data_IF_566334730627
#
_entry.id   IF_566334730627
#
_cell.length_a   1.000
_cell.length_b   1.000
_cell.length_c   1.000
_cell.angle_alpha   90.00
_cell.angle_beta   90.00
_cell.angle_gamma   90.00
#
_symmetry.space_group_name_H-M   'P 1'
#
loop_
_entity.id
_entity.type
_entity.pdbx_description
1 polymer ?
#
# COMPACT_ATOMS: atom_id res chain seq x y z
N UNK A 1 46.56 39.28 -34.40
CA UNK A 1 46.76 38.06 -32.97
C UNK A 1 45.84 37.90 -32.75
N UNK A 2 45.41 36.81 -33.08
CA UNK A 2 44.17 35.67 -32.64
C UNK A 2 44.54 35.09 -32.08
N UNK A 3 43.21 34.82 -30.59
CA UNK A 3 43.74 34.08 -29.47
C UNK A 3 42.49 33.17 -29.84
N UNK A 4 43.10 31.72 -29.99
CA UNK A 4 42.20 30.68 -30.31
C UNK A 4 41.89 30.27 -28.93
N UNK A 5 40.71 30.40 -28.11
CA UNK A 5 40.07 29.67 -26.87
C UNK A 5 39.86 28.34 -27.51
N UNK A 6 40.61 27.36 -27.07
CA UNK A 6 40.65 26.17 -26.90
C UNK A 6 39.50 25.30 -25.72
N UNK A 7 38.24 25.26 -26.45
CA UNK A 7 36.73 24.79 -25.34
C UNK A 7 36.90 23.42 -25.25
N UNK A 8 37.76 22.97 -23.91
CA UNK A 8 37.66 21.49 -23.77
C UNK A 8 35.87 20.89 -23.29
N UNK A 9 35.65 19.93 -23.72
CA UNK A 9 34.85 19.26 -23.68
C UNK A 9 35.24 17.86 -22.64
N UNK A 10 34.64 18.13 -21.68
CA UNK A 10 34.91 17.39 -20.25
C UNK A 10 33.54 16.07 -20.82
N UNK A 11 33.58 15.09 -21.24
CA UNK A 11 32.85 14.27 -20.99
C UNK A 11 32.83 13.49 -19.45
N UNK A 12 31.70 14.12 -18.84
CA UNK A 12 31.07 13.24 -17.84
C UNK A 12 30.61 11.70 -18.12
N UNK A 13 31.29 10.85 -18.36
CA UNK A 13 30.79 10.06 -18.56
C UNK A 13 30.36 8.92 -17.10
N UNK A 14 28.59 9.21 -17.07
CA UNK A 14 28.35 8.72 -16.08
C UNK A 14 28.68 7.54 -16.00
N UNK A 15 29.05 6.47 -15.00
CA UNK A 15 29.71 5.38 -14.99
C UNK A 15 27.68 5.10 -14.31
N UNK A 16 26.76 4.44 -14.80
CA UNK A 16 25.69 3.83 -13.90
C UNK A 16 25.80 2.54 -13.09
N UNK A 17 26.05 2.87 -11.71
CA UNK A 17 26.54 2.11 -10.78
C UNK A 17 25.44 1.16 -10.94
N UNK A 18 25.22 -0.05 -10.90
CA UNK A 18 24.12 -0.57 -10.39
C UNK A 18 24.00 -0.86 -9.08
N UNK A 19 22.62 -1.04 -8.81
CA UNK A 19 22.05 -1.21 -6.98
C UNK A 19 23.05 -2.71 -6.49
N UNK A 20 23.42 -2.41 -5.62
CA UNK A 20 24.42 -2.90 -4.90
C UNK A 20 23.33 -4.42 -4.12
N UNK A 21 23.59 -5.83 -4.49
CA UNK A 21 22.99 -6.66 -4.02
C UNK A 21 24.03 -8.00 -3.29
N UNK A 22 23.54 -7.93 -1.71
CA UNK A 22 24.79 -9.27 -0.97
C UNK A 22 23.97 -10.62 -1.05
N UNK A 23 24.80 -11.71 -1.06
CA UNK A 23 23.64 -12.99 -1.52
C UNK A 23 23.78 -13.80 -0.30
N UNK A 24 22.84 -14.82 -0.16
CA UNK A 24 23.50 -15.04 1.51
C UNK A 24 22.12 -16.55 1.06
N UNK A 25 22.78 -17.65 1.30
CA UNK A 25 21.79 -18.79 1.61
C UNK A 25 22.24 -19.82 2.90
N UNK A 26 20.93 -20.49 3.12
CA UNK A 26 20.57 -21.29 4.81
C UNK A 26 20.20 -22.52 4.45
N UNK A 27 20.52 -23.51 4.87
CA UNK A 27 20.17 -24.69 4.96
C UNK A 27 19.30 -24.93 6.46
N UNK A 28 17.95 -25.32 6.31
CA UNK A 28 17.12 -25.81 7.29
C UNK A 28 17.12 -26.95 7.00
N UNK A 29 16.44 -28.03 8.12
CA UNK A 29 15.59 -29.01 8.28
C UNK A 29 15.25 -29.38 7.16
N UNK A 30 13.64 -28.42 6.87
CA UNK A 30 12.61 -28.37 6.46
C UNK A 30 12.97 -27.80 4.99
N UNK A 31 13.92 -26.99 4.81
CA UNK A 31 13.82 -26.12 3.85
C UNK A 31 15.45 -25.35 3.22
N UNK A 32 15.67 -25.10 2.42
CA UNK A 32 16.60 -23.65 2.37
C UNK A 32 16.17 -22.47 1.95
N UNK A 33 17.10 -21.60 2.35
CA UNK A 33 16.55 -20.66 2.53
C UNK A 33 17.70 -19.83 1.72
N UNK A 34 17.30 -18.60 0.32
CA UNK A 34 18.01 -17.75 -0.43
C UNK A 34 17.43 -16.40 0.29
N UNK A 35 18.75 -15.57 0.32
CA UNK A 35 18.21 -14.10 0.82
C UNK A 35 18.99 -13.74 -0.74
N UNK A 36 18.51 -12.32 -0.96
CA UNK A 36 19.03 -11.30 -1.56
C UNK A 36 18.57 -10.07 -1.24
N UNK A 37 19.92 -9.16 -0.83
CA UNK A 37 19.65 -8.09 -0.24
C UNK A 37 20.44 -7.17 -0.76
N UNK A 38 19.30 -5.58 -0.27
CA UNK A 38 19.76 -4.71 -1.40
C UNK A 38 19.88 -3.50 -0.85
N UNK A 39 20.51 -2.63 -0.90
CA UNK A 39 20.74 -1.29 -0.38
C UNK A 39 19.76 -0.21 -0.37
N UNK A 40 18.91 -0.47 -1.24
CA UNK A 40 17.60 -0.01 -1.26
C UNK A 40 16.27 -0.71 -1.58
N UNK A 41 15.19 -0.31 -1.61
CA UNK A 41 13.83 -1.00 -2.11
C UNK A 41 13.76 -1.25 -3.49
N UNK A 42 13.75 -2.33 -4.39
CA UNK A 42 13.97 -2.59 -5.98
C UNK A 42 11.94 -2.95 -6.12
N UNK A 43 12.29 -2.70 -7.33
CA UNK A 43 10.78 -3.81 -7.90
C UNK A 43 11.35 -5.18 -8.43
N UNK A 44 10.33 -6.08 -7.74
CA UNK A 44 10.94 -7.33 -8.36
C UNK A 44 9.80 -8.48 -8.55
N UNK A 45 9.82 -9.18 -9.05
CA UNK A 45 9.09 -10.77 -9.69
C UNK A 45 9.74 -11.96 -9.40
N UNK A 46 8.81 -12.94 -8.71
CA UNK A 46 9.33 -14.22 -9.03
C UNK A 46 8.78 -15.16 -9.54
N UNK A 47 9.08 -15.61 -10.32
CA UNK A 47 8.57 -17.13 -11.49
C UNK A 47 9.02 -18.37 -11.14
N UNK A 48 8.61 -19.14 -11.23
CA UNK A 48 8.31 -21.02 -10.78
C UNK A 48 8.32 -21.50 -12.32
N UNK A 49 9.41 -22.12 -12.58
CA UNK A 49 9.25 -22.96 -13.61
C UNK A 49 9.44 -24.14 -13.67
N UNK A 50 8.89 -24.90 -14.07
CA UNK A 50 8.62 -26.40 -14.05
C UNK A 50 9.64 -27.57 -14.48
N UNK A 51 10.18 -27.25 -15.84
CA UNK A 51 10.81 -28.19 -16.73
C UNK A 51 11.67 -27.17 -16.80
N UNK A 52 13.30 -27.37 -17.01
CA UNK A 52 13.54 -27.96 -15.49
C UNK A 52 13.13 -27.09 -14.31
N UNK A 53 13.15 -27.85 -13.01
CA UNK A 53 12.51 -26.61 -11.83
C UNK A 53 13.35 -25.91 -11.84
N UNK A 54 12.95 -24.15 -11.72
CA UNK A 54 13.75 -23.22 -11.49
C UNK A 54 12.98 -21.97 -10.87
N UNK A 55 13.57 -21.29 -9.90
CA UNK A 55 13.16 -20.31 -9.62
C UNK A 55 13.96 -19.10 -10.08
N UNK A 56 13.05 -18.21 -11.09
CA UNK A 56 13.26 -16.92 -11.21
C UNK A 56 13.29 -15.55 -10.33
N UNK A 57 14.05 -15.20 -10.67
CA UNK A 57 13.80 -13.95 -9.76
C UNK A 57 14.25 -12.69 -10.68
N UNK A 58 13.02 -11.89 -11.14
CA UNK A 58 13.82 -10.45 -12.06
C UNK A 58 13.80 -8.98 -11.10
N UNK A 59 14.69 -8.30 -11.01
CA UNK A 59 15.00 -7.22 -10.41
C UNK A 59 14.48 -6.22 -11.65
N UNK A 60 13.43 -5.02 -11.65
CA UNK A 60 13.19 -4.35 -12.54
C UNK A 60 14.22 -2.82 -12.42
N UNK A 61 15.59 -3.47 -12.50
CA UNK A 61 16.84 -2.20 -12.56
C UNK A 61 17.96 -3.27 -12.60
N UNK A 62 19.29 -2.72 -13.30
CA UNK A 62 20.67 -3.37 -13.09
C UNK A 62 20.90 -3.52 -12.00
N UNK A 63 21.67 -4.53 -11.49
CA UNK A 63 22.10 -5.00 -10.72
C UNK A 63 23.57 -4.93 -10.45
N UNK A 64 24.42 -5.15 -9.55
CA UNK A 64 25.98 -5.15 -9.06
C UNK A 64 25.89 -6.50 -8.64
N UNK A 65 26.34 -7.96 -9.00
CA UNK A 65 26.00 -9.29 -8.76
C UNK A 65 27.31 -9.56 -8.18
N UNK A 66 27.21 -10.13 -6.50
CA UNK A 66 28.66 -10.65 -6.07
C UNK A 66 28.91 -11.73 -6.57
N UNK A 67 30.29 -12.10 -6.73
CA UNK A 67 31.04 -13.37 -7.29
C UNK A 67 30.40 -14.58 -6.68
N UNK A 68 29.79 -14.22 -5.35
CA UNK A 68 29.68 -15.82 -4.49
C UNK A 68 28.25 -16.51 -4.33
N UNK A 69 26.99 -15.56 -6.00
CA UNK A 69 26.07 -15.73 -5.93
C UNK A 69 25.70 -17.23 -6.46
N UNK A 70 24.76 -18.21 -5.79
CA UNK A 70 24.87 -19.51 -6.64
C UNK A 70 23.52 -19.20 -7.85
N UNK A 71 23.28 -18.27 -8.62
CA UNK A 71 22.41 -18.17 -9.72
C UNK A 71 23.13 -17.99 -11.24
N UNK A 72 22.20 -18.23 -11.80
CA UNK A 72 22.97 -17.83 -13.50
C UNK A 72 21.80 -16.07 -13.49
N UNK A 73 22.78 -15.42 -14.14
CA UNK A 73 22.01 -14.24 -13.91
C UNK A 73 22.57 -13.33 -15.72
N UNK A 74 21.34 -12.62 -15.75
CA UNK A 74 21.38 -12.06 -17.29
C UNK A 74 21.00 -10.72 -17.19
N UNK A 75 21.40 -10.10 -17.63
CA UNK A 75 21.47 -8.55 -17.59
C UNK A 75 20.36 -7.89 -18.61
N UNK A 76 19.31 -7.28 -18.72
CA UNK A 76 18.44 -6.96 -19.83
C UNK A 76 18.38 -5.66 -19.71
N UNK A 77 17.92 -4.76 -21.01
CA UNK A 77 17.11 -3.72 -21.09
C UNK A 77 16.43 -3.08 -20.25
N UNK A 78 15.79 -4.27 -19.10
CA UNK A 78 14.32 -3.60 -18.29
C UNK A 78 15.19 -3.87 -16.83
N UNK A 79 15.94 -4.66 -16.66
CA UNK A 79 16.64 -5.16 -15.32
C UNK A 79 17.62 -6.26 -15.65
N UNK A 80 17.81 -6.73 -14.41
CA UNK A 80 18.27 -8.02 -13.94
C UNK A 80 17.75 -9.33 -13.64
N UNK A 81 17.79 -10.42 -14.20
CA UNK A 81 17.20 -11.93 -13.89
C UNK A 81 18.33 -12.72 -13.31
N UNK A 82 17.78 -13.27 -12.40
CA UNK A 82 18.21 -14.10 -11.36
C UNK A 82 17.56 -15.82 -11.74
N UNK A 83 18.62 -16.58 -11.91
CA UNK A 83 18.17 -18.29 -12.10
C UNK A 83 18.74 -19.27 -11.16
N UNK A 84 17.70 -19.38 -10.32
CA UNK A 84 18.28 -20.82 -9.48
C UNK A 84 17.55 -21.88 -9.64
N UNK A 85 18.20 -22.64 -9.96
CA UNK A 85 18.56 -24.21 -10.55
C UNK A 85 18.14 -24.97 -9.23
N UNK A 86 16.94 -24.95 -8.53
CA UNK A 86 16.65 -25.86 -7.06
C UNK A 86 15.63 -26.78 -7.52
N UNK A 87 15.45 -27.57 -7.39
CA UNK A 87 14.70 -28.73 -6.88
C UNK A 87 13.52 -28.12 -5.51
N UNK A 88 11.86 -28.13 -6.17
CA UNK A 88 11.54 -27.79 -4.92
C UNK A 88 10.40 -28.31 -5.01
N UNK A 89 9.24 -28.82 -4.33
CA UNK A 89 7.84 -29.15 -3.58
C UNK A 89 7.21 -27.83 -3.98
N UNK A 90 7.72 -27.07 -2.97
CA UNK A 90 7.06 -25.33 -2.47
C UNK A 90 8.25 -24.39 -2.38
N UNK A 91 7.58 -23.42 -2.81
CA UNK A 91 8.39 -21.84 -3.06
C UNK A 91 7.73 -20.89 -2.13
N UNK A 92 8.27 -20.25 -0.97
CA UNK A 92 7.77 -18.88 -0.41
C UNK A 92 8.49 -17.96 -0.39
N UNK A 93 8.30 -16.91 -1.34
CA UNK A 93 9.01 -15.36 -1.65
C UNK A 93 8.15 -14.82 -1.26
N UNK A 94 9.16 -13.81 -0.63
CA UNK A 94 8.52 -12.34 -0.20
C UNK A 94 9.63 -11.77 0.11
N UNK A 95 9.33 -10.13 0.70
CA UNK A 95 10.41 -9.08 0.91
C UNK A 95 10.44 -8.76 2.69
N UNK A 96 11.59 -8.02 3.11
CA UNK A 96 11.66 -7.73 4.04
C UNK A 96 12.50 -6.18 3.87
N UNK A 97 11.95 -5.02 4.41
CA UNK A 97 12.45 -3.82 4.63
C UNK A 97 14.18 -3.71 5.65
N UNK A 98 14.33 -2.81 5.64
CA UNK A 98 15.16 -2.08 6.32
C UNK A 98 16.21 -3.08 6.77
N UNK A 99 17.49 -3.84 6.50
CA UNK A 99 17.55 -3.64 4.90
C UNK A 99 17.01 -3.97 3.97
N UNK A 100 16.40 -4.00 2.79
CA UNK A 100 15.54 -4.34 1.70
C UNK A 100 15.77 -6.09 1.04
N UNK A 101 15.52 -7.04 1.77
CA UNK A 101 15.92 -8.29 1.24
C UNK A 101 14.80 -8.85 0.51
N UNK A 102 15.00 -9.53 -0.76
CA UNK A 102 13.81 -10.42 -1.32
C UNK A 102 14.14 -11.94 -0.72
N UNK A 103 13.69 -12.70 -0.20
CA UNK A 103 13.89 -13.84 1.08
C UNK A 103 13.05 -15.03 -0.02
N UNK A 104 13.77 -16.50 -0.56
CA UNK A 104 12.96 -17.24 -0.98
C UNK A 104 12.83 -18.64 0.64
N UNK A 105 12.02 -18.94 0.14
CA UNK A 105 12.24 -20.10 1.36
C UNK A 105 11.90 -21.53 0.39
N UNK A 106 12.64 -22.88 0.14
CA UNK A 106 12.29 -23.47 -1.01
C UNK A 106 12.62 -25.06 0.09
N UNK A 107 11.06 -25.22 -0.07
CA UNK A 107 11.26 -27.02 0.66
C UNK A 107 11.52 -28.06 -0.66
N UNK A 108 11.76 -29.15 -0.32
CA UNK A 108 12.46 -29.92 -1.16
C UNK A 108 11.03 -30.90 -1.21
N UNK A 109 10.85 -31.68 -1.71
CA UNK A 109 10.18 -33.14 -1.67
C UNK A 109 10.31 -34.24 -1.05
N UNK A 110 10.26 -34.38 0.64
CA UNK A 110 10.60 -35.26 1.50
C UNK A 110 9.10 -35.77 1.82
N UNK A 111 9.39 -37.26 1.75
CA UNK A 111 8.66 -38.43 1.80
C UNK A 111 7.50 -38.26 2.77
N UNK A 112 7.15 -37.27 3.49
CA UNK A 112 6.43 -36.91 4.60
C UNK A 112 5.56 -35.47 4.00
N UNK A 113 4.43 -35.46 4.58
CA UNK A 113 3.67 -34.15 4.29
C UNK A 113 4.33 -33.55 4.85
N UNK A 114 4.83 -32.16 5.20
CA UNK A 114 5.05 -31.06 5.81
C UNK A 114 4.00 -30.83 7.34
N UNK A 115 4.52 -31.43 8.16
CA UNK A 115 3.86 -31.11 9.51
C UNK A 115 3.71 -29.42 9.66
N UNK A 116 2.14 -29.29 9.05
CA UNK A 116 1.87 -27.74 9.08
C UNK A 116 2.24 -27.08 10.40
N UNK A 117 3.02 -25.64 9.82
CA UNK A 117 3.83 -24.89 11.47
C UNK A 117 2.34 -24.65 12.21
N UNK A 118 2.55 -25.18 13.34
CA UNK A 118 1.82 -24.74 14.66
C UNK A 118 1.68 -23.47 14.58
N UNK A 119 2.47 -22.54 14.12
CA UNK A 119 1.83 -21.02 14.51
C UNK A 119 0.97 -20.61 12.81
N UNK A 120 0.92 -21.54 11.73
CA UNK A 120 -0.01 -21.19 10.76
C UNK A 120 -1.31 -22.00 10.62
N UNK A 121 -1.45 -23.10 11.78
CA UNK A 121 -2.92 -23.70 12.25
C UNK A 121 -3.55 -22.74 12.98
N UNK A 122 -2.72 -22.05 13.53
CA UNK A 122 -3.39 -21.14 14.89
C UNK A 122 -4.15 -19.63 14.27
N UNK A 123 -3.35 -19.29 13.41
CA UNK A 123 -3.58 -17.84 12.44
C UNK A 123 -5.00 -17.88 11.83
N UNK A 124 -5.32 -17.26 12.04
CA UNK A 124 -7.33 -16.76 11.46
C UNK A 124 -6.75 -16.27 9.78
N UNK A 125 -7.23 -17.05 8.63
CA UNK A 125 -6.93 -16.71 7.44
C UNK A 125 -6.76 -15.25 7.28
N UNK A 126 -7.82 -14.22 7.78
CA UNK A 126 -7.68 -13.22 8.08
C UNK A 126 -5.74 -12.67 8.28
N UNK A 127 -5.00 -13.14 9.39
CA UNK A 127 -4.02 -12.77 10.00
C UNK A 127 -2.88 -13.55 8.39
N UNK A 128 -3.51 -14.55 8.41
CA UNK A 128 -2.26 -14.67 6.86
C UNK A 128 -2.61 -14.08 5.38
N UNK A 129 -3.92 -13.50 5.58
CA UNK A 129 -4.23 -12.41 4.83
C UNK A 129 -3.01 -10.76 4.97
N UNK A 130 -3.48 -10.70 6.17
CA UNK A 130 -2.61 -9.49 6.74
C UNK A 130 -1.21 -9.53 6.44
N UNK A 131 -0.26 -10.72 6.28
CA UNK A 131 0.71 -11.03 6.57
C UNK A 131 1.19 -11.20 4.77
N UNK A 132 0.39 -10.81 4.09
CA UNK A 132 0.78 -11.46 2.63
C UNK A 132 1.11 -12.45 2.43
N UNK A 133 0.79 -13.61 2.85
CA UNK A 133 0.75 -15.06 3.24
C UNK A 133 -0.43 -15.92 1.95
N UNK A 134 0.76 -15.74 1.15
CA UNK A 134 -0.50 -16.47 -0.45
C UNK A 134 0.34 -18.14 -0.80
N UNK A 135 -0.65 -18.97 -0.21
CA UNK A 135 -0.41 -20.31 0.00
C UNK A 135 -0.68 -20.56 -1.91
N UNK A 136 0.73 -21.06 -2.07
CA UNK A 136 0.60 -21.32 -3.55
C UNK A 136 0.41 -22.71 -3.40
N UNK A 137 -0.98 -23.29 -3.34
CA UNK A 137 -1.00 -24.93 -3.52
C UNK A 137 -1.01 -25.60 -5.04
N UNK A 138 -0.29 -26.08 -5.43
CA UNK A 138 0.08 -26.82 -6.46
C UNK A 138 -1.08 -27.40 -7.32
N UNK A 139 -1.96 -27.35 -7.46
CA UNK A 139 -3.21 -27.36 -8.24
C UNK A 139 -4.06 -26.73 -9.20
N UNK A 140 -2.64 -26.49 -10.32
CA UNK A 140 -2.77 -24.96 -11.22
C UNK A 140 -3.06 -25.59 -12.23
N UNK A 141 -2.73 -27.05 -12.64
CA UNK A 141 -2.03 -27.76 -13.62
C UNK A 141 -3.79 -27.97 -14.39
N UNK A 142 -4.79 -28.19 -14.06
CA UNK A 142 -6.11 -28.45 -14.55
C UNK A 142 -6.95 -26.98 -14.04
N UNK A 143 -6.25 -25.68 -14.58
CA UNK A 143 -7.42 -24.46 -14.65
C UNK A 143 -7.01 -24.14 -15.50
N UNK A 144 -5.74 -24.27 -16.56
CA UNK A 144 -5.50 -23.90 -17.98
C UNK A 144 -6.43 -24.89 -19.02
N UNK A 145 -7.11 -25.83 -19.10
CA UNK A 145 -7.79 -26.35 -20.16
C UNK A 145 -9.11 -26.41 -20.16
N UNK A 146 -9.78 -25.86 -19.15
CA UNK A 146 -11.23 -24.84 -19.16
C UNK A 146 -10.76 -23.45 -18.98
N UNK A 147 -10.23 -22.41 -20.25
CA UNK A 147 -11.09 -21.46 -20.28
C UNK A 147 -12.38 -21.55 -21.19
N UNK A 148 -13.35 -21.80 -21.10
CA UNK A 148 -14.57 -21.64 -21.40
C UNK A 148 -16.17 -21.51 -20.42
N UNK A 149 -16.11 -20.57 -20.00
CA UNK A 149 -17.10 -20.31 -19.18
C UNK A 149 -17.37 -20.67 -18.00
N UNK A 150 -16.46 -19.73 -16.96
CA UNK A 150 -16.39 -19.60 -15.62
C UNK A 150 -16.11 -18.52 -14.69
N UNK A 151 -17.11 -18.00 -14.43
CA UNK A 151 -16.35 -16.52 -13.60
C UNK A 151 -15.65 -16.52 -12.92
N UNK A 152 -14.74 -16.01 -12.75
CA UNK A 152 -14.20 -15.54 -12.00
C UNK A 152 -14.61 -14.65 -10.97
N UNK A 153 -14.48 -15.34 -9.55
CA UNK A 153 -15.19 -14.61 -8.68
C UNK A 153 -13.91 -13.98 -8.11
N UNK A 154 -13.70 -12.44 -8.45
CA UNK A 154 -12.32 -11.63 -8.00
C UNK A 154 -12.84 -11.30 -6.49
N UNK A 155 -12.77 -11.74 -5.06
CA UNK A 155 -13.36 -11.14 -3.63
C UNK A 155 -12.72 -9.69 -3.99
N UNK A 156 -13.90 -8.90 -3.90
CA UNK A 156 -14.05 -7.64 -4.54
C UNK A 156 -13.13 -6.93 -3.13
N UNK A 157 -12.35 -5.65 -3.40
CA UNK A 157 -11.41 -5.15 -2.34
C UNK A 157 -12.16 -4.08 -1.57
N UNK A 158 -11.87 -4.69 0.07
CA UNK A 158 -12.65 -4.03 0.70
C UNK A 158 -12.24 -2.45 1.30
N UNK A 159 -12.93 -1.23 0.62
CA UNK A 159 -12.60 0.27 1.07
C UNK A 159 -13.21 1.13 1.82
N UNK A 160 -12.98 0.75 3.16
CA UNK A 160 -13.70 1.92 4.18
C UNK A 160 -13.09 3.22 4.17
N UNK A 161 -14.12 3.94 4.20
CA UNK A 161 -14.21 5.63 3.74
C UNK A 161 -14.87 6.12 4.80
N UNK A 162 -14.21 6.71 5.61
CA UNK A 162 -14.50 7.62 6.96
C UNK A 162 -14.45 9.61 6.11
N UNK A 163 -15.79 9.84 6.81
CA UNK A 163 -15.95 11.35 6.61
C UNK A 163 -15.82 11.68 8.14
N UNK A 164 -14.98 12.17 8.21
CA UNK A 164 -14.75 13.11 9.78
C UNK A 164 -15.61 14.25 9.94
N UNK A 165 -15.66 13.95 11.36
CA UNK A 165 -16.86 14.99 12.46
C UNK A 165 -18.40 14.19 11.62
N UNK A 166 -19.37 15.21 11.62
CA UNK A 166 -20.62 14.98 12.02
C UNK A 166 -21.86 14.79 12.91
N UNK A 167 -22.66 15.33 12.78
CA UNK A 167 -24.06 15.64 13.55
C UNK A 167 -23.71 16.73 14.70
N UNK A 168 -23.89 16.54 15.77
CA UNK A 168 -23.26 17.95 17.11
C UNK A 168 -21.93 17.72 16.67
N UNK A 169 -20.79 17.35 15.78
CA UNK A 169 -19.45 17.74 15.55
C UNK A 169 -19.30 18.17 14.38
N UNK A 170 -19.40 19.79 14.44
CA UNK A 170 -19.30 20.59 12.99
C UNK A 170 -17.82 20.32 12.62
N UNK A 171 -16.92 19.55 13.12
CA UNK A 171 -15.48 19.90 13.35
C UNK A 171 -15.06 21.46 12.69
N UNK A 172 -14.36 21.97 12.05
CA UNK A 172 -13.99 23.50 11.91
C UNK A 172 -14.55 24.23 11.55
N UNK A 173 -15.18 25.26 11.49
CA UNK A 173 -16.04 26.20 11.03
C UNK A 173 -14.92 27.25 10.42
N UNK A 174 -15.04 27.08 9.10
CA UNK A 174 -14.49 28.10 8.30
C UNK A 174 -14.97 29.29 7.46
N UNK A 175 -14.67 29.53 6.75
CA UNK A 175 -14.60 31.52 5.97
C UNK A 175 -16.12 31.18 5.36
N UNK A 176 -16.70 31.98 6.07
CA UNK A 176 -18.40 31.72 5.61
C UNK A 176 -19.38 31.14 6.27
N UNK A 177 -18.91 30.44 6.97
CA UNK A 177 -19.65 29.30 8.25
C UNK A 177 -19.73 27.89 7.31
N UNK A 178 -18.59 27.71 6.37
CA UNK A 178 -18.40 26.52 5.47
C UNK A 178 -17.97 25.78 7.00
N UNK A 179 -18.59 24.46 6.92
CA UNK A 179 -18.63 23.50 8.14
C UNK A 179 -17.35 22.56 8.00
N UNK A 180 -16.84 21.86 8.44
CA UNK A 180 -15.77 20.81 7.97
C UNK A 180 -16.56 19.11 7.75
N UNK A 181 -17.28 19.15 8.53
CA UNK A 181 -17.99 18.23 8.28
C UNK A 181 -19.06 17.88 7.38
N UNK A 182 -20.01 18.90 6.45
CA UNK A 182 -20.17 19.27 5.04
C UNK A 182 -19.52 18.62 3.95
N UNK A 183 -18.52 19.53 3.97
CA UNK A 183 -17.50 19.25 2.82
C UNK A 183 -16.58 17.47 2.93
N UNK A 184 -16.06 17.07 3.94
CA UNK A 184 -15.75 15.82 4.19
C UNK A 184 -16.40 14.68 4.11
N UNK A 185 -17.97 14.72 4.21
CA UNK A 185 -19.16 14.19 3.41
C UNK A 185 -19.30 13.86 2.01
N UNK A 186 -18.89 15.36 1.37
CA UNK A 186 -19.23 15.75 0.34
C UNK A 186 -18.25 14.86 -0.58
N UNK A 187 -16.97 14.97 -0.37
CA UNK A 187 -15.85 14.03 -1.04
C UNK A 187 -15.92 12.65 -0.95
N UNK A 188 -16.42 12.53 0.23
CA UNK A 188 -16.44 10.66 0.75
C UNK A 188 -17.51 9.95 -0.19
N UNK A 189 -18.79 11.15 -0.52
CA UNK A 189 -19.40 10.10 -1.10
C UNK A 189 -19.41 10.62 -2.69
N UNK A 190 -18.58 11.01 -2.93
CA UNK A 190 -18.40 11.13 -4.48
C UNK A 190 -17.03 10.26 -4.54
N UNK A 191 -16.11 9.82 -3.68
CA UNK A 191 -15.35 8.85 -3.98
C UNK A 191 -16.08 7.51 -4.01
N UNK A 192 -16.88 7.21 -2.99
CA UNK A 192 -17.44 5.91 -2.99
C UNK A 192 -18.26 5.84 -4.24
N UNK A 193 -18.98 6.92 -4.84
CA UNK A 193 -19.52 6.26 -5.81
C UNK A 193 -18.76 5.94 -7.00
N UNK A 194 -17.25 6.48 -7.09
CA UNK A 194 -16.51 5.86 -8.26
C UNK A 194 -16.19 4.26 -8.20
N UNK A 195 -15.74 4.16 -6.36
CA UNK A 195 -15.40 2.72 -6.47
C UNK A 195 -16.40 2.04 -6.24
N UNK A 196 -17.75 2.04 -6.17
CA UNK A 196 -18.98 1.61 -6.62
C UNK A 196 -19.56 0.89 -7.72
N UNK A 197 -19.13 2.17 -8.94
CA UNK A 197 -19.33 1.70 -10.17
C UNK A 197 -18.10 1.08 -10.49
N UNK A 198 -16.99 1.28 -10.13
CA UNK A 198 -15.77 0.41 -10.50
C UNK A 198 -15.93 -1.21 -10.26
N UNK A 199 -16.56 -1.67 -9.62
CA UNK A 199 -17.28 -3.19 -9.66
C UNK A 199 -16.14 -3.78 -8.89
N UNK A 200 -15.14 -3.93 -8.75
CA UNK A 200 -13.29 -4.47 -8.02
C UNK A 200 -13.82 -3.90 -6.49
N UNK A 201 -14.18 -3.00 -5.69
CA UNK A 201 -14.47 -2.47 -4.59
C UNK A 201 -15.98 -3.06 -3.84
N UNK A 202 -15.67 -3.09 -2.97
CA UNK A 202 -16.62 -2.97 -1.85
C UNK A 202 -16.60 -1.90 -0.57
N UNK A 203 -17.33 -1.23 -0.98
CA UNK A 203 -17.54 0.59 -0.06
C UNK A 203 -18.08 0.69 1.24
N UNK A 204 -17.27 0.77 2.33
CA UNK A 204 -18.00 0.71 3.74
C UNK A 204 -17.70 2.21 3.86
N UNK A 205 -18.87 3.04 4.21
CA UNK A 205 -18.80 4.34 4.83
C UNK A 205 -19.50 4.04 6.35
N UNK A 206 -18.27 5.04 7.01
CA UNK A 206 -18.58 5.54 8.25
C UNK A 206 -19.87 6.19 8.86
N UNK A 207 -20.00 7.04 7.65
CA UNK A 207 -21.58 7.77 7.97
C UNK A 207 -21.90 7.96 6.28
N UNK A 208 -22.98 7.96 6.14
CA UNK A 208 -23.76 8.43 4.52
C UNK A 208 -24.44 9.71 4.34
N UNK A 209 -24.61 10.13 5.91
CA UNK A 209 -25.54 11.36 6.36
C UNK A 209 -24.83 11.90 7.51
N UNK A 210 -25.57 13.06 7.76
CA UNK A 210 -25.10 14.22 9.45
C UNK A 210 -25.44 13.87 10.23
N UNK A 211 -24.38 12.38 10.51
CA UNK A 211 -24.43 11.78 11.85
C UNK A 211 -23.35 11.75 12.64
N UNK A 212 -23.11 12.04 14.07
CA UNK A 212 -22.08 11.51 14.79
C UNK A 212 -21.96 10.08 14.79
N UNK A 213 -19.93 9.90 15.08
CA UNK A 213 -19.57 8.83 14.45
C UNK A 213 -18.56 9.08 15.80
N UNK A 214 -18.19 8.36 16.83
CA UNK A 214 -17.21 8.36 17.75
C UNK A 214 -15.58 7.91 16.92
N UNK A 215 -14.81 8.37 17.01
CA UNK A 215 -13.66 8.37 16.87
C UNK A 215 -13.20 7.08 17.06
N UNK A 216 -13.14 5.89 18.11
CA UNK A 216 -13.27 4.69 18.24
C UNK A 216 -13.65 3.59 17.21
N UNK A 217 -15.25 3.95 17.20
CA UNK A 217 -15.98 3.42 16.13
C UNK A 217 -15.25 2.97 14.54
N UNK A 218 -14.90 4.21 14.31
CA UNK A 218 -14.72 4.62 13.29
C UNK A 218 -13.43 3.35 12.70
N UNK A 219 -12.52 3.30 13.56
CA UNK A 219 -11.28 2.25 13.47
C UNK A 219 -12.04 0.61 13.63
N UNK A 220 -13.15 0.54 14.64
CA UNK A 220 -13.87 -0.63 14.26
C UNK A 220 -14.80 -1.29 13.90
N UNK A 221 -15.23 -0.24 13.11
CA UNK A 221 -15.79 -0.26 11.32
C UNK A 221 -14.70 -1.23 10.55
N UNK A 222 -13.57 -0.26 10.48
CA UNK A 222 -12.71 -0.91 9.35
C UNK A 222 -12.20 -2.78 9.73
N UNK A 223 -12.36 -2.67 11.45
CA UNK A 223 -11.62 -4.02 12.11
C UNK A 223 -12.84 -5.39 11.29
N UNK A 224 -13.64 -4.82 11.74
CA UNK A 224 -15.05 -6.04 11.50
C UNK A 224 -15.42 -5.68 10.02
N UNK A 225 -15.42 -5.33 9.15
CA UNK A 225 -15.50 -5.33 7.77
C UNK A 225 -14.01 -5.61 7.29
N UNK A 226 -13.04 -6.12 8.08
CA UNK A 226 -11.87 -7.10 7.55
C UNK A 226 -11.39 -5.56 6.51
N UNK A 227 -11.30 -4.68 6.39
CA UNK A 227 -11.05 -3.83 5.37
C UNK A 227 -9.53 -3.71 4.67
N UNK A 228 -9.09 -3.79 3.26
CA UNK A 228 -7.98 -3.49 2.61
C UNK A 228 -7.21 -2.33 2.72
N UNK A 229 -7.99 -1.20 3.04
CA UNK A 229 -7.86 0.12 3.09
C UNK A 229 -8.77 1.17 4.27
N UNK A 230 -8.52 1.96 4.50
CA UNK A 230 -8.75 2.98 5.21
C UNK A 230 -8.70 4.20 5.07
N UNK A 231 -9.53 5.13 4.66
CA UNK A 231 -9.06 6.33 4.30
C UNK A 231 -10.51 7.43 4.74
N UNK A 232 -9.78 8.37 5.69
CA UNK A 232 -10.62 9.67 6.65
C UNK A 232 -9.81 10.67 5.63
N UNK A 233 -11.36 11.43 5.23
CA UNK A 233 -10.92 12.65 5.24
C UNK A 233 -11.56 13.99 5.98
N UNK A 234 -10.68 15.24 6.52
CA UNK A 234 -10.68 16.07 6.93
C UNK A 234 -10.54 17.22 6.11
N UNK A 235 -10.39 18.42 6.78
CA UNK A 235 -10.57 19.88 6.27
C UNK A 235 -9.79 20.58 7.41
N UNK A 236 -7.99 21.14 7.47
CA UNK A 236 -7.72 21.46 8.12
C UNK A 236 -8.20 22.96 8.79
N UNK A 237 -7.73 23.37 9.79
CA UNK A 237 -7.73 24.78 10.26
C UNK A 237 -6.24 25.12 11.03
N UNK A 238 -6.52 26.40 10.88
CA UNK A 238 -5.23 27.11 11.44
C UNK A 238 -5.99 27.92 12.73
N UNK A 239 -5.51 27.44 13.96
CA UNK A 239 -5.55 27.86 15.62
C UNK A 239 -6.13 29.75 14.71
N UNK A 240 -6.81 30.17 15.78
CA UNK A 240 -7.01 31.80 15.45
C UNK A 240 -6.22 32.40 16.23
N UNK A 241 -5.97 33.47 15.25
CA UNK A 241 -4.75 34.36 15.36
C UNK A 241 -3.07 33.88 15.11
N UNK A 242 -2.75 32.72 14.57
CA UNK A 242 -1.78 32.25 14.12
C UNK A 242 -1.81 32.26 12.34
N UNK A 243 -1.97 32.08 11.26
CA UNK A 243 -2.38 32.68 10.17
C UNK A 243 -3.62 32.21 8.86
N UNK A 244 -4.55 33.40 8.64
CA UNK A 244 -5.22 32.81 7.95
C UNK A 244 -4.54 32.33 5.89
N UNK A 245 -3.51 32.75 5.99
CA UNK A 245 -2.41 32.21 5.35
C UNK A 245 -1.97 31.00 4.97
N UNK A 246 -2.32 29.91 6.40
CA UNK A 246 -1.89 28.29 6.04
C UNK A 246 -3.01 28.32 5.02
N UNK A 247 -1.98 27.13 3.92
CA UNK A 247 -3.01 26.46 3.25
C UNK A 247 -2.33 25.20 2.85
N UNK A 248 -2.98 24.40 1.70
CA UNK A 248 -2.60 23.23 1.29
C UNK A 248 -2.96 21.76 1.73
N UNK A 249 -3.11 21.22 0.99
CA UNK A 249 -3.19 19.41 1.51
C UNK A 249 -2.07 18.45 2.06
N UNK A 250 -2.35 17.82 2.90
CA UNK A 250 -1.53 17.41 3.89
C UNK A 250 -2.08 15.57 3.73
N UNK A 251 -0.95 14.66 3.34
CA UNK A 251 -1.70 13.27 4.00
C UNK A 251 -1.27 12.77 5.04
N UNK A 252 -1.93 12.01 5.91
CA UNK A 252 -1.14 11.74 7.19
C UNK A 252 -1.08 9.94 7.31
N UNK A 253 -0.18 9.52 7.76
CA UNK A 253 0.13 8.06 7.98
C UNK A 253 0.37 8.03 9.24
N UNK A 254 -0.03 6.65 10.21
CA UNK A 254 0.58 6.21 11.38
C UNK A 254 1.86 6.86 11.76
N UNK A 255 2.23 7.52 13.20
CA UNK A 255 3.67 7.45 13.32
C UNK A 255 4.08 6.09 14.02
N UNK A 256 5.09 6.09 14.30
CA UNK A 256 6.07 4.76 14.68
C UNK A 256 6.06 4.51 15.73
N UNK A 257 6.27 6.01 16.76
CA UNK A 257 5.25 6.13 18.47
C UNK A 257 3.98 5.43 18.62
N UNK A 258 2.78 5.74 18.12
CA UNK A 258 1.55 5.75 18.24
C UNK A 258 1.30 4.40 17.58
N UNK A 259 2.34 3.38 16.95
CA UNK A 259 2.02 2.06 16.49
C UNK A 259 2.28 1.17 17.31
N UNK A 260 3.74 1.53 17.95
CA UNK A 260 4.13 0.89 19.39
C UNK A 260 3.17 1.38 20.42
N UNK A 261 2.77 2.21 20.76
CA UNK A 261 1.23 2.47 21.75
C UNK A 261 0.29 1.30 21.39
N UNK A 262 0.13 1.36 20.15
CA UNK A 262 -1.02 0.12 19.93
C UNK A 262 -0.40 -1.21 19.97
N UNK A 263 0.23 -1.48 19.38
CA UNK A 263 1.45 -2.80 19.84
C UNK A 263 1.02 -3.22 21.12
N UNK A 264 1.46 -2.50 22.02
CA UNK A 264 1.59 -2.66 23.55
C UNK A 264 0.26 -2.75 24.10
N UNK A 265 -0.98 -1.81 23.66
CA UNK A 265 -2.71 -2.13 23.71
C UNK A 265 -2.77 -3.80 23.04
N UNK A 266 -2.84 -4.13 21.86
CA UNK A 266 -3.00 -5.56 21.03
C UNK A 266 -2.09 -6.57 22.58
N UNK A 267 -1.33 -6.24 23.11
CA UNK A 267 -0.48 -7.32 23.37
C UNK A 267 -1.23 -7.60 25.29
N UNK A 268 -1.80 -6.60 25.85
CA UNK A 268 -2.23 -6.54 27.08
C UNK A 268 -3.48 -6.55 26.98
N UNK A 269 -4.22 -6.06 26.44
CA UNK A 269 -5.81 -6.32 26.41
C UNK A 269 -6.71 -7.30 25.48
N UNK A 270 -7.32 -8.12 26.10
CA UNK A 270 -7.32 -9.43 25.59
C UNK A 270 -8.69 -9.46 24.53
N UNK A 271 -9.48 -8.06 24.93
CA UNK A 271 -10.75 -7.98 23.99
C UNK A 271 -10.43 -6.84 22.89
N UNK A 272 -9.03 -6.49 22.94
CA UNK A 272 -8.18 -5.29 21.68
C UNK A 272 -7.46 -6.63 20.94
N UNK A 273 -7.24 -7.29 21.29
CA UNK A 273 -6.80 -8.43 21.05
C UNK A 273 -7.66 -9.03 19.93
N UNK A 274 -8.74 -10.10 20.97
CA UNK A 274 -9.78 -10.85 20.12
C UNK A 274 -10.58 -9.95 18.32
N UNK A 275 -10.52 -8.17 18.61
CA UNK A 275 -10.85 -7.78 17.40
C UNK A 275 -9.83 -7.75 16.64
N UNK A 276 -8.18 -7.76 17.20
CA UNK A 276 -7.70 -7.02 16.06
C UNK A 276 -7.15 -8.43 15.54
N UNK A 277 -6.80 -9.58 16.01
CA UNK A 277 -6.06 -10.67 16.11
C UNK A 277 -7.30 -12.10 15.65
N UNK A 278 -8.28 -11.69 16.02
CA UNK A 278 -9.75 -12.80 15.89
C UNK A 278 -9.52 -13.54 17.34
N UNK A 279 -8.17 -13.42 18.20
CA UNK A 279 -8.43 -14.75 19.11
C UNK A 279 -7.79 -13.67 20.35
N UNK A 280 -7.82 -14.28 21.53
CA UNK A 280 -7.33 -13.75 22.88
C UNK A 280 -6.27 -15.17 23.41
N UNK A 281 -7.22 -16.18 22.85
CA UNK A 281 -6.36 -17.18 23.58
C UNK A 281 -4.89 -17.86 22.86
N UNK A 282 -4.23 -17.01 22.71
CA UNK A 282 -2.48 -16.85 22.21
C UNK A 282 -1.80 -17.09 23.17
N UNK A 283 -0.46 -17.65 23.34
CA UNK A 283 0.56 -17.08 23.98
C UNK A 283 1.10 -15.51 23.68
N UNK A 284 1.27 -15.56 24.94
CA UNK A 284 1.38 -13.82 25.29
C UNK A 284 2.95 -13.30 24.29
N UNK A 285 3.55 -14.43 23.62
CA UNK A 285 4.82 -14.44 23.11
C UNK A 285 4.20 -14.17 21.43
N UNK A 286 3.58 -15.11 21.53
CA UNK A 286 2.98 -15.37 20.39
C UNK A 286 1.84 -13.92 19.74
N UNK A 287 1.17 -13.40 20.51
CA UNK A 287 0.16 -12.52 20.24
C UNK A 287 1.49 -11.00 20.40
N UNK A 288 2.55 -10.84 20.95
CA UNK A 288 3.36 -9.88 20.79
C UNK A 288 3.58 -10.19 19.48
N UNK A 289 4.40 -10.63 18.83
CA UNK A 289 4.76 -11.27 17.13
C UNK A 289 3.68 -10.53 16.06
N UNK A 290 2.52 -11.05 16.69
CA UNK A 290 1.45 -10.62 15.49
C UNK A 290 1.25 -9.30 15.71
N UNK A 291 0.82 -9.18 17.12
CA UNK A 291 0.99 -7.20 17.37
C UNK A 291 1.95 -6.66 16.31
N UNK A 292 2.88 -7.01 16.41
CA UNK A 292 4.06 -6.54 16.01
C UNK A 292 3.86 -6.71 13.79
N UNK A 293 4.11 -7.78 13.70
CA UNK A 293 3.64 -7.83 12.15
C UNK A 293 2.07 -7.00 11.93
N UNK A 294 1.38 -6.65 12.34
CA UNK A 294 0.13 -5.90 11.73
C UNK A 294 0.48 -4.68 12.32
N UNK A 295 0.92 -4.41 12.83
CA UNK A 295 1.36 -3.08 13.45
C UNK A 295 2.34 -2.32 11.79
N UNK A 296 3.28 -3.50 11.54
CA UNK A 296 4.45 -3.03 10.13
C UNK A 296 3.76 -2.76 9.43
N UNK A 297 2.96 -3.98 9.06
CA UNK A 297 2.29 -3.34 7.76
C UNK A 297 1.60 -2.12 7.78
N UNK A 298 0.64 -1.97 8.70
CA UNK A 298 -0.16 -0.84 8.91
C UNK A 298 1.06 0.84 8.80
N UNK A 299 2.03 0.21 9.53
CA UNK A 299 3.06 1.35 8.78
C UNK A 299 3.60 1.78 7.56
N UNK A 300 3.82 0.11 7.21
CA UNK A 300 4.85 0.52 5.41
C UNK A 300 3.69 0.38 4.63
N UNK A 301 2.60 0.13 4.41
CA UNK A 301 1.53 0.16 3.61
C UNK A 301 0.86 1.27 3.47
N UNK A 302 0.89 2.22 4.85
CA UNK A 302 -0.42 3.46 4.39
C UNK A 302 0.78 4.15 4.12
N UNK A 303 2.50 4.47 4.27
CA UNK A 303 3.25 5.16 3.68
C UNK A 303 3.36 5.00 2.07
N UNK A 304 3.00 3.32 1.43
CA UNK A 304 2.98 2.84 0.16
C UNK A 304 2.20 3.63 -0.35
N UNK A 305 0.45 3.42 -0.16
CA UNK A 305 -0.63 4.02 -0.26
C UNK A 305 -0.33 6.00 -0.35
N UNK A 306 0.02 6.57 0.72
CA UNK A 306 0.07 7.97 0.49
C UNK A 306 1.05 8.22 -0.64
N UNK A 307 2.01 7.46 -0.96
CA UNK A 307 3.17 8.10 -2.02
C UNK A 307 2.34 8.48 -2.81
N UNK A 308 1.54 6.85 -3.24
CA UNK A 308 0.22 7.11 -4.18
C UNK A 308 -0.42 7.88 -4.63
N UNK A 309 -1.13 8.22 -3.22
CA UNK A 309 -1.76 9.29 -3.29
C UNK A 309 -1.17 11.17 -3.62
N UNK A 310 0.28 10.98 -3.34
CA UNK A 310 0.32 12.19 -3.65
C UNK A 310 0.97 12.53 -4.61
N UNK A 311 1.58 11.54 -5.43
CA UNK A 311 1.53 11.51 -7.36
C UNK A 311 0.33 11.82 -7.49
N UNK A 312 -0.97 11.39 -7.14
CA UNK A 312 -2.11 11.61 -7.67
C UNK A 312 -2.49 13.19 -7.65
N UNK A 313 -2.73 13.42 -6.21
CA UNK A 313 -3.35 14.98 -5.52
C UNK A 313 -2.33 15.96 -6.90
N UNK A 314 -1.22 15.82 -6.19
CA UNK A 314 0.02 16.71 -7.21
C UNK A 314 -0.92 16.88 -8.74
N UNK A 315 -0.44 15.38 -9.20
CA UNK A 315 -1.10 15.67 -10.97
C UNK A 315 -2.44 16.55 -11.34
N UNK A 316 -3.33 16.06 -10.23
CA UNK A 316 -4.64 16.42 -10.82
C UNK A 316 -5.01 17.58 -10.16
N UNK A 317 -4.68 18.14 -8.75
CA UNK A 317 -4.69 19.43 -8.30
C UNK A 317 -3.65 20.46 -7.76
N UNK A 318 -2.78 20.23 -9.51
CA UNK A 318 -1.72 21.07 -9.25
C UNK A 318 -1.92 23.01 -9.65
N UNK A 319 -2.86 23.07 -9.84
CA UNK A 319 -3.76 24.62 -10.02
C UNK A 319 -4.19 25.34 -8.88
N UNK A 320 -4.89 24.09 -8.03
CA UNK A 320 -5.96 24.78 -7.10
C UNK A 320 -5.70 24.53 -5.63
N UNK A 321 -4.65 23.69 -5.60
CA UNK A 321 -4.05 23.52 -4.00
C UNK A 321 -2.95 22.68 -4.11
N UNK A 322 -2.02 23.53 -3.45
CA UNK A 322 -0.48 23.24 -2.93
C UNK A 322 -0.18 21.67 -2.45
N UNK A 323 0.08 20.66 -2.42
CA UNK A 323 0.34 19.69 -2.12
C UNK A 323 1.51 20.03 -1.21
N UNK A 324 1.55 19.61 0.51
CA UNK A 324 2.46 20.30 1.36
C UNK A 324 2.91 18.27 1.77
N UNK A 325 2.75 17.69 1.08
CA UNK A 325 3.37 16.21 1.62
C UNK A 325 2.90 15.32 2.20
N UNK A 326 3.60 14.03 2.94
CA UNK A 326 3.00 12.65 3.62
C UNK A 326 3.77 12.90 5.12
N UNK A 327 3.10 13.48 6.02
CA UNK A 327 3.47 13.35 7.02
C UNK A 327 2.89 12.38 7.84
N UNK A 328 3.35 12.27 9.37
CA UNK A 328 3.18 11.10 10.53
C UNK A 328 2.92 11.70 11.52
N UNK A 329 1.54 10.69 11.80
CA UNK A 329 0.77 11.66 13.12
C UNK A 329 0.13 10.29 13.70
N UNK A 330 -0.22 11.07 15.08
CA UNK A 330 -0.85 10.04 16.31
C UNK A 330 -2.08 9.87 16.09
N UNK A 331 -2.62 10.05 15.02
CA UNK A 331 -4.74 10.46 14.81
C UNK A 331 -5.48 9.08 15.11
N UNK A 332 -6.30 9.27 16.15
CA UNK A 332 -7.14 7.95 16.39
C UNK A 332 -6.93 6.57 15.40
N UNK A 333 -7.96 7.41 14.30
CA UNK A 333 -8.25 6.43 12.94
C UNK A 333 -7.32 5.85 12.18
N UNK A 334 -5.61 6.49 12.65
CA UNK A 334 -4.64 5.68 12.11
C UNK A 334 -4.18 4.46 12.55
N UNK A 335 -4.75 3.95 13.93
CA UNK A 335 -4.21 3.03 14.89
C UNK A 335 -4.92 1.91 14.33
N UNK A 336 -5.48 1.44 13.29
CA UNK A 336 -5.86 0.54 12.88
C UNK A 336 -5.13 -0.65 12.54
N UNK A 337 -4.37 -1.68 13.47
CA UNK A 337 -3.68 -3.15 13.19
C UNK A 337 -3.97 -3.86 11.71
N UNK A 338 -2.90 -4.10 10.94
CA UNK A 338 -3.01 -4.95 9.51
C UNK A 338 -3.78 -3.67 8.51
N UNK A 339 -4.57 -3.04 8.89
CA UNK A 339 -4.96 -2.38 7.86
C UNK A 339 -4.29 -0.68 7.26
N UNK A 340 -3.67 -0.66 6.03
CA UNK A 340 -3.34 0.20 5.49
C UNK A 340 -4.11 1.65 5.98
N UNK A 341 -3.93 3.02 6.12
CA UNK A 341 -5.01 3.89 6.67
C UNK A 341 -4.02 5.57 6.01
N UNK A 342 -4.92 6.16 5.92
CA UNK A 342 -4.34 7.22 5.81
C UNK A 342 -5.54 8.45 6.47
N UNK A 343 -5.21 9.53 6.77
CA UNK A 343 -6.44 10.71 6.95
C UNK A 343 -5.41 11.72 5.98
N UNK A 344 -6.70 12.05 5.20
CA UNK A 344 -6.43 13.31 4.14
C UNK A 344 -6.73 14.55 4.65
N UNK A 345 -5.86 15.94 5.07
CA UNK A 345 -7.04 16.96 4.84
C UNK A 345 -6.61 17.64 3.46
N UNK A 346 -7.92 18.35 3.59
CA UNK A 346 -7.85 18.40 1.81
C UNK A 346 -7.21 19.50 1.52
N UNK A 347 -7.40 20.75 2.49
CA UNK A 347 -7.25 21.93 2.19
C UNK A 347 -7.24 22.59 4.06
N UNK A 348 -6.79 24.19 4.25
CA UNK A 348 -7.48 25.13 5.19
C UNK A 348 -8.53 25.79 5.58
N UNK A 349 -9.81 25.11 5.97
CA UNK A 349 -11.01 25.76 5.61
C UNK A 349 -11.11 27.19 6.43
N UNK A 350 -10.42 27.22 7.50
CA UNK A 350 -10.03 28.72 7.91
C UNK A 350 -9.44 29.82 6.88
N UNK A 351 -8.97 29.34 5.29
CA UNK A 351 -7.95 30.34 4.79
C UNK A 351 -9.37 30.39 3.64
N UNK A 352 -9.87 31.35 3.21
CA UNK A 352 -10.82 31.80 2.90
C UNK A 352 -10.30 31.65 1.03
N UNK A 353 -9.63 31.51 0.60
CA UNK A 353 -9.47 30.95 -0.39
C UNK A 353 -9.75 29.64 -1.28
N UNK A 354 -9.16 28.16 0.12
CA UNK A 354 -9.45 27.37 0.39
C UNK A 354 -10.95 26.81 0.70
N UNK A 355 -11.36 27.22 1.14
CA UNK A 355 -12.63 27.27 2.15
C UNK A 355 -13.86 27.64 0.92
N UNK A 356 -13.42 27.96 0.01
CA UNK A 356 -14.42 28.47 -0.93
C UNK A 356 -14.13 27.59 -2.42
N UNK A 357 -13.12 27.12 -2.25
CA UNK A 357 -12.83 26.19 -3.40
C UNK A 357 -13.37 24.61 -2.72
N UNK A 358 -13.22 24.19 -1.59
CA UNK A 358 -13.77 23.10 -0.74
C UNK A 358 -15.67 22.97 -1.20
N UNK A 359 -16.00 24.18 -1.09
CA UNK A 359 -17.44 24.13 -0.85
C UNK A 359 -17.72 24.20 -2.61
N UNK A 360 -16.83 23.76 -3.55
CA UNK A 360 -17.75 23.54 -4.84
C UNK A 360 -17.31 22.44 -5.45
N UNK A 361 -18.84 21.45 -6.28
CA UNK A 361 -18.77 20.72 -6.26
C UNK A 361 -17.55 19.88 -7.11
N UNK A 362 -17.05 20.77 -8.55
CA UNK A 362 -16.39 20.34 -9.01
C UNK A 362 -14.82 19.71 -8.44
N UNK A 363 -14.58 20.81 -7.54
CA UNK A 363 -13.35 20.62 -6.52
C UNK A 363 -13.67 19.14 -6.09
N UNK A 364 -14.72 19.37 -5.28
CA UNK A 364 -15.06 17.94 -4.74
C UNK A 364 -15.15 16.85 -5.43
N UNK A 365 -15.52 17.01 -6.65
CA UNK A 365 -15.32 15.61 -7.79
C UNK A 365 -14.54 15.13 -7.96
N UNK A 366 -13.15 16.41 -8.42
CA UNK A 366 -11.84 16.05 -9.04
C UNK A 366 -10.71 15.80 -7.63
N UNK A 367 -11.11 15.93 -6.47
CA UNK A 367 -10.57 15.94 -5.89
C UNK A 367 -10.72 13.94 -5.50
N UNK A 368 -12.14 14.07 -5.37
CA UNK A 368 -12.38 12.62 -5.03
C UNK A 368 -12.06 11.17 -5.90
N UNK A 369 -11.86 11.69 -7.81
CA UNK A 369 -11.48 11.73 -8.73
C UNK A 369 -9.83 10.93 -8.86
N UNK A 370 -8.95 11.70 -7.97
CA UNK A 370 -7.46 11.73 -7.62
C UNK A 370 -7.39 10.48 -6.90
N UNK A 371 -8.38 10.59 -5.73
CA UNK A 371 -8.33 9.65 -4.62
C UNK A 371 -8.36 8.44 -5.59
N UNK A 372 -9.84 8.10 -5.76
CA UNK A 372 -10.25 7.30 -6.74
C UNK A 372 -8.68 6.28 -7.50
N UNK A 373 -8.43 6.97 -8.28
CA UNK A 373 -7.39 6.82 -9.58
C UNK A 373 -6.44 6.07 -8.48
N UNK A 374 -5.69 7.26 -7.16
CA UNK A 374 -4.94 6.21 -6.22
C UNK A 374 -5.12 5.24 -5.64
N UNK A 375 -6.96 4.79 -5.42
CA UNK A 375 -6.62 3.27 -4.67
C UNK A 375 -6.46 2.53 -6.22
N UNK A 376 -7.06 2.69 -7.07
CA UNK A 376 -7.02 1.92 -8.39
C UNK A 376 -5.33 1.60 -9.02
N UNK A 377 -4.85 2.55 -8.97
CA UNK A 377 -2.91 2.70 -8.72
C UNK A 377 -2.54 1.84 -7.79
N UNK A 378 -3.28 1.81 -6.16
CA UNK A 378 -2.21 1.06 -5.40
C UNK A 378 -2.75 -0.84 -5.49
N UNK A 379 -4.21 -0.98 -5.68
CA UNK A 379 -4.46 -2.45 -6.08
C UNK A 379 -4.15 -2.73 -7.17
N UNK A 380 -4.57 -2.21 -8.07
CA UNK A 380 -4.15 -2.59 -9.75
C UNK A 380 -3.24 -1.75 -10.72
N UNK A 381 -1.62 -1.91 -10.23
CA UNK A 381 -0.93 -0.97 -11.06
C UNK A 381 -0.46 -1.30 -12.24
N UNK A 382 -1.36 -2.64 -12.88
CA UNK A 382 -1.05 -2.41 -14.30
C UNK A 382 -2.30 -2.15 -15.04
N UNK A 383 -3.61 -2.03 -14.47
CA UNK A 383 -4.49 -1.48 -15.31
C UNK A 383 -4.97 -0.06 -15.77
N UNK A 384 -3.90 0.70 -15.09
CA UNK A 384 -4.30 1.84 -15.28
C UNK A 384 -3.01 2.37 -16.32
N UNK A 385 -2.03 1.59 -17.19
CA UNK A 385 -1.28 1.19 -18.19
C UNK A 385 -2.10 0.69 -19.40
N UNK A 386 -2.59 -0.37 -19.20
CA UNK A 386 -3.48 -0.87 -20.04
C UNK A 386 -4.55 -0.05 -20.57
N UNK A 387 -5.42 0.59 -19.87
CA UNK A 387 -6.48 1.63 -19.99
C UNK A 387 -5.93 2.58 -21.16
N UNK A 388 -4.69 3.41 -20.80
CA UNK A 388 -3.90 4.25 -20.99
C UNK A 388 -3.98 3.88 -23.12
N UNK A 389 -2.83 2.62 -22.95
CA UNK A 389 -2.69 1.99 -23.77
C UNK A 389 -3.71 1.76 -25.03
N UNK A 390 -4.94 1.12 -24.69
CA UNK A 390 -6.06 1.10 -25.10
C UNK A 390 -7.07 2.72 -25.62
N UNK A 391 -7.15 3.32 -24.51
CA UNK A 391 -7.22 5.00 -25.00
C UNK A 391 -6.28 5.77 -26.38
N UNK A 392 -5.10 5.51 -26.08
CA UNK A 392 -3.98 5.81 -27.31
C UNK A 392 -4.15 4.93 -28.54
N UNK A 393 -4.89 3.89 -28.58
CA UNK A 393 -4.99 2.67 -29.79
C UNK A 393 -5.89 3.09 -30.36
N UNK A 394 -6.88 3.84 -29.70
CA UNK A 394 -8.48 4.26 -30.24
C UNK A 394 -8.29 5.49 -30.60
N UNK A 395 -7.40 6.34 -30.07
CA UNK A 395 -7.47 7.68 -31.00
C UNK A 395 -6.75 7.68 -32.09
N UNK A 396 -5.83 6.58 -32.01
CA UNK A 396 -4.80 6.33 -33.22
C UNK A 396 -5.70 5.76 -34.51
N UNK A 397 -6.72 5.39 -34.40
CA UNK A 397 -7.51 4.67 -34.99
C UNK A 397 -8.99 5.31 -35.28
N UNK A 398 -9.38 6.54 -34.86
CA UNK A 398 -9.92 7.65 -35.36
C UNK A 398 -9.28 9.03 -36.07
N UNK A 399 -8.24 9.27 -36.30
CA UNK A 399 -7.77 9.35 -36.68
C UNK A 399 -7.07 8.98 -38.57
#
# INVERSE_FOLDING_TARGET
>A
MFLRILITFSFLVWFAFGVQVAYREGNYPDKQRVVLQFERGVEYRVLLLDNPKRIVVDVMERVDVPKNIKARVGHHPWGTRFVFDMDYSEVKAFSLEAPFRIVLDVYKATASPPQEDPLLAILDPTVLKIIGYQEVKGEREKVISERSKGQVITQKRVIVLDAGHGGHDPGAIGFKGIKEKDVNLAIVLKLAKFLEEDGRFRVVLTRRDDNFVPLQERANIALRNRADLFVSIHANASPKGISEHAKGTFVFAISSEAAQRKKHAIVHNDQYAKLTLGTADIPHNVRRVMADLAMDVTLYDSVQFGNVVARKLKKHLDRHVEFKGIQRAGFAVLKTPGIPSLLVEVGFITNPQEALLMAQEDFQYNFAKALYSAIVEYFFPGSVKEARRAYEAEAKLSQ
#
